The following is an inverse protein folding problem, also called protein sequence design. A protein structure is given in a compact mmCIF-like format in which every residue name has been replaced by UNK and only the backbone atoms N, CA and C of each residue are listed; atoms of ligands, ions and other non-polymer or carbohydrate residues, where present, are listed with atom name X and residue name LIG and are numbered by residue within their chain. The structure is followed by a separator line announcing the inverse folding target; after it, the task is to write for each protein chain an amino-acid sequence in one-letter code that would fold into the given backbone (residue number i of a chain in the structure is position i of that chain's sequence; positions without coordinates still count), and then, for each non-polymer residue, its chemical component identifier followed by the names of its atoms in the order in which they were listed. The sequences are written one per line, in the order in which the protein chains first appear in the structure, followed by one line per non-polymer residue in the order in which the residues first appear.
data_IF_448713354869
#
_entry.id   IF_448713354869
#
_cell.length_a   1.000
_cell.length_b   1.000
_cell.length_c   1.000
_cell.angle_alpha   90.00
_cell.angle_beta   90.00
_cell.angle_gamma   90.00
#
_symmetry.space_group_name_H-M   'P 1'
#
loop_
_entity.id
_entity.type
_entity.pdbx_description
1 polymer ?
#
# COMPACT_ATOMS: atom_id res chain seq x y z
N UNK A 1 15.84 25.40 -35.45
CA UNK A 1 15.30 24.92 -34.19
C UNK A 1 15.10 23.40 -34.20
N UNK A 2 15.85 22.69 -34.22
CA UNK A 2 15.42 21.10 -34.43
C UNK A 2 14.65 20.36 -33.31
N UNK A 3 13.72 19.51 -33.61
CA UNK A 3 13.18 18.70 -32.04
C UNK A 3 13.45 17.83 -31.94
N UNK A 4 14.77 17.30 -31.27
CA UNK A 4 14.94 15.84 -30.74
C UNK A 4 13.37 15.02 -29.99
N UNK A 5 13.75 13.99 -31.61
CA UNK A 5 12.57 13.04 -31.18
C UNK A 5 13.06 12.26 -29.22
N UNK A 6 12.46 12.10 -28.38
CA UNK A 6 12.67 11.29 -27.37
C UNK A 6 11.53 9.93 -27.54
N UNK A 7 12.28 8.83 -28.37
CA UNK A 7 11.24 7.86 -28.51
C UNK A 7 12.52 6.71 -28.83
N UNK A 8 12.64 6.43 -27.54
CA UNK A 8 13.60 4.83 -27.21
C UNK A 8 14.02 4.99 -25.68
N UNK A 9 12.65 4.45 -25.17
CA UNK A 9 12.75 3.65 -23.51
C UNK A 9 12.34 2.35 -23.79
N UNK A 10 13.21 1.98 -24.67
CA UNK A 10 12.99 0.29 -24.75
C UNK A 10 13.02 -0.43 -23.66
N UNK A 11 11.49 -1.63 -23.15
CA UNK A 11 11.43 -2.50 -22.45
C UNK A 11 12.49 -3.67 -22.17
N UNK A 12 13.26 -3.21 -21.30
CA UNK A 12 14.29 -4.02 -20.88
C UNK A 12 13.95 -4.47 -19.52
N UNK A 13 13.93 -5.79 -19.51
CA UNK A 13 13.82 -7.15 -18.26
C UNK A 13 14.20 -6.05 -17.12
N UNK A 14 13.57 -6.12 -15.94
CA UNK A 14 14.12 -5.27 -14.86
C UNK A 14 14.25 -5.90 -13.68
N UNK A 15 14.96 -7.43 -13.66
CA UNK A 15 15.27 -8.06 -12.54
C UNK A 15 16.77 -6.91 -12.06
N UNK A 16 16.54 -5.75 -11.71
CA UNK A 16 17.61 -4.97 -11.57
C UNK A 16 18.25 -5.44 -10.01
N UNK A 17 19.46 -6.13 -10.07
CA UNK A 17 20.34 -7.05 -8.95
C UNK A 17 19.94 -5.51 -7.59
N UNK A 18 19.26 -5.64 -6.41
CA UNK A 18 19.26 -5.06 -5.41
C UNK A 18 20.79 -4.11 -4.96
N UNK A 19 20.06 -2.50 -4.64
CA UNK A 19 20.79 -1.57 -4.52
C UNK A 19 21.32 -1.75 -3.46
N UNK A 20 22.70 -1.65 -4.09
CA UNK A 20 23.60 -1.36 -2.31
C UNK A 20 23.67 -0.86 -1.08
N UNK A 21 23.73 -0.77 0.32
CA UNK A 21 23.96 0.47 0.87
C UNK A 21 24.37 1.70 1.13
N UNK A 22 25.35 1.68 0.17
CA UNK A 22 26.01 3.12 -0.25
C UNK A 22 25.34 3.89 -1.64
N UNK A 23 24.87 3.07 -2.37
CA UNK A 23 24.15 3.52 -3.98
C UNK A 23 23.02 4.28 -3.07
N UNK A 24 21.88 3.50 -2.33
CA UNK A 24 20.98 3.98 -1.25
C UNK A 24 21.14 5.34 -0.74
N UNK A 25 22.54 5.44 0.02
CA UNK A 25 22.84 6.57 0.92
C UNK A 25 23.36 7.81 -0.47
N UNK A 26 23.52 7.87 -1.17
CA UNK A 26 23.84 8.56 -2.16
C UNK A 26 22.69 8.95 -2.81
N UNK A 27 21.49 8.11 -3.36
CA UNK A 27 20.18 8.26 -3.42
C UNK A 27 19.77 9.26 -2.84
N UNK A 28 19.40 9.35 -1.41
CA UNK A 28 19.04 9.86 -0.35
C UNK A 28 19.32 10.74 0.02
N UNK A 29 20.93 11.27 -0.51
CA UNK A 29 21.98 12.64 0.01
C UNK A 29 21.15 13.62 -1.72
N UNK A 30 21.41 13.02 -3.21
CA UNK A 30 20.81 13.55 -3.87
C UNK A 30 19.32 14.13 -3.61
N UNK A 31 18.63 13.36 -3.34
CA UNK A 31 16.93 13.07 -3.39
C UNK A 31 17.07 14.86 -1.56
N UNK A 32 17.46 14.51 -1.20
CA UNK A 32 17.42 16.04 -0.08
C UNK A 32 17.83 16.82 -0.62
N UNK A 33 19.20 17.58 -1.47
CA UNK A 33 19.42 18.12 -2.26
C UNK A 33 18.50 18.50 -3.69
N UNK A 34 18.17 17.66 -4.18
CA UNK A 34 17.15 18.01 -5.21
C UNK A 34 15.64 18.50 -4.91
N UNK A 35 15.06 18.47 -3.09
CA UNK A 35 14.29 18.54 -3.22
C UNK A 35 14.11 19.93 -2.30
N UNK A 36 15.49 20.44 -1.59
CA UNK A 36 15.36 21.38 -1.01
C UNK A 36 15.14 21.00 0.37
N UNK A 37 15.53 19.82 0.67
CA UNK A 37 15.07 19.33 1.84
C UNK A 37 16.18 19.03 2.62
N UNK A 38 17.74 19.37 2.48
CA UNK A 38 18.64 18.86 2.97
C UNK A 38 19.05 19.70 4.09
N UNK A 39 19.81 18.84 5.27
CA UNK A 39 19.59 19.42 6.48
C UNK A 39 21.05 18.56 7.17
N UNK A 40 22.03 19.13 7.78
CA UNK A 40 22.86 18.43 8.22
C UNK A 40 22.45 17.71 9.32
N UNK A 41 21.63 17.54 9.73
CA UNK A 41 20.71 16.50 10.61
C UNK A 41 20.39 15.41 10.40
N UNK A 42 19.62 15.33 9.17
CA UNK A 42 19.19 14.34 8.43
C UNK A 42 20.08 13.82 7.92
N UNK A 43 21.51 14.29 7.08
CA UNK A 43 22.52 13.82 6.20
C UNK A 43 23.47 13.05 7.45
N UNK A 44 23.48 13.44 8.66
CA UNK A 44 24.06 12.72 9.80
C UNK A 44 23.16 11.42 10.28
N UNK A 45 22.04 11.81 9.85
CA UNK A 45 21.60 10.50 10.74
C UNK A 45 21.06 9.39 9.43
N UNK A 46 21.33 9.56 8.21
CA UNK A 46 21.37 8.64 7.35
C UNK A 46 22.64 7.99 7.11
N UNK A 47 23.86 8.64 7.71
CA UNK A 47 25.35 8.08 7.74
C UNK A 47 25.14 7.32 8.50
N UNK A 48 24.37 7.75 10.00
CA UNK A 48 24.76 6.73 10.89
C UNK A 48 24.03 5.26 10.95
N UNK A 49 22.55 5.74 10.34
CA UNK A 49 21.84 4.60 9.62
C UNK A 49 22.67 3.23 9.01
N UNK A 50 23.29 3.97 7.84
CA UNK A 50 23.45 2.92 6.32
C UNK A 50 25.29 2.31 7.25
N UNK A 51 25.85 3.07 8.60
CA UNK A 51 26.60 2.50 9.25
C UNK A 51 26.00 1.55 10.03
N UNK A 52 25.24 1.49 10.83
CA UNK A 52 24.57 0.57 11.37
C UNK A 52 23.81 -0.40 10.35
N UNK A 53 23.69 -0.46 9.53
CA UNK A 53 22.74 -1.13 8.90
C UNK A 53 23.17 -0.98 7.47
N UNK A 54 24.28 -1.35 6.81
CA UNK A 54 24.86 -1.42 5.94
C UNK A 54 23.75 -1.98 4.15
N UNK A 55 23.09 -3.48 4.95
CA UNK A 55 21.78 -3.70 3.94
C UNK A 55 20.66 -3.39 4.77
N UNK A 56 20.22 -2.25 4.14
CA UNK A 56 18.63 -1.59 5.14
C UNK A 56 17.52 -2.53 5.50
N UNK A 57 17.48 -4.26 4.89
CA UNK A 57 16.69 -4.67 4.78
C UNK A 57 16.67 -5.57 6.23
N UNK A 58 18.54 -5.77 6.90
CA UNK A 58 18.86 -6.19 8.13
C UNK A 58 17.78 -5.48 9.18
N UNK A 59 17.44 -4.08 8.55
CA UNK A 59 16.94 -3.69 9.87
C UNK A 59 15.56 -3.90 10.15
N UNK A 60 14.93 -4.13 8.98
CA UNK A 60 13.16 -4.70 9.02
C UNK A 60 13.43 -5.56 9.97
N UNK A 61 14.34 -6.67 10.40
CA UNK A 61 14.33 -7.61 11.24
C UNK A 61 14.51 -7.69 12.61
N UNK A 62 14.13 -6.80 12.71
CA UNK A 62 14.38 -5.38 14.08
C UNK A 62 13.42 -5.79 14.58
N UNK A 63 13.08 -5.78 16.39
CA UNK A 63 11.83 -6.03 17.00
C UNK A 63 11.07 -4.38 16.70
N UNK A 64 9.76 -4.69 16.30
CA UNK A 64 9.08 -3.80 16.05
C UNK A 64 9.21 -2.30 16.97
N UNK A 65 9.34 -2.39 18.51
CA UNK A 65 9.45 -1.16 19.34
C UNK A 65 10.77 -0.67 18.75
N UNK A 66 11.82 -1.43 18.11
CA UNK A 66 13.33 -0.87 17.76
C UNK A 66 12.55 0.41 16.87
N UNK A 67 12.03 -0.29 15.65
CA UNK A 67 12.05 -0.06 14.32
C UNK A 67 11.16 1.49 14.70
N UNK A 68 10.22 1.04 15.57
CA UNK A 68 8.90 2.55 15.91
C UNK A 68 10.15 3.54 16.72
N UNK A 69 11.51 3.44 17.96
CA UNK A 69 11.63 4.03 18.16
C UNK A 69 12.76 5.11 17.51
N UNK A 70 12.82 4.37 16.11
CA UNK A 70 13.82 5.65 15.09
C UNK A 70 13.86 7.36 15.10
N UNK A 71 14.96 7.84 15.68
CA UNK A 71 14.47 9.34 16.15
C UNK A 71 13.65 10.19 14.84
N UNK A 72 13.36 11.91 14.88
CA UNK A 72 13.06 12.16 13.38
C UNK A 72 13.66 12.56 13.49
N UNK A 73 15.16 12.64 12.82
CA UNK A 73 15.72 13.01 11.64
C UNK A 73 16.24 11.35 11.03
N UNK A 74 16.18 10.20 11.49
CA UNK A 74 16.47 9.41 11.00
C UNK A 74 15.23 8.87 10.27
N UNK A 75 13.78 9.09 10.89
CA UNK A 75 12.73 8.98 9.67
C UNK A 75 12.48 9.15 8.64
N UNK A 76 13.02 10.69 7.68
CA UNK A 76 13.18 10.71 6.15
C UNK A 76 13.91 9.76 5.47
N UNK A 77 14.95 9.46 5.89
CA UNK A 77 15.75 7.80 5.44
C UNK A 77 14.81 6.93 5.20
N UNK A 78 14.44 6.52 6.68
CA UNK A 78 13.74 5.59 6.21
C UNK A 78 12.37 5.36 5.29
N UNK A 79 11.84 6.57 5.47
CA UNK A 79 10.52 6.58 4.49
C UNK A 79 10.96 6.89 2.68
N UNK A 80 12.56 7.21 2.99
CA UNK A 80 12.84 7.41 1.19
C UNK A 80 13.21 5.59 0.94
N UNK A 81 13.75 5.53 1.98
CA UNK A 81 13.90 3.81 1.66
C UNK A 81 12.77 3.03 0.96
N UNK A 82 11.34 3.23 1.59
CA UNK A 82 10.56 2.57 1.40
C UNK A 82 9.96 2.95 0.08
N UNK A 83 9.67 3.93 0.02
CA UNK A 83 9.06 4.65 -1.02
C UNK A 83 10.09 4.30 -2.67
N UNK A 84 11.52 4.61 -2.39
CA UNK A 84 12.41 3.98 -3.51
C UNK A 84 12.89 2.63 -3.38
N UNK A 85 11.81 0.99 -2.84
CA UNK A 85 12.87 0.33 -3.19
C UNK A 85 13.60 -0.40 -1.89
N UNK A 86 14.30 0.38 -1.31
CA UNK A 86 15.60 0.19 -0.65
C UNK A 86 15.00 -0.71 1.00
N UNK A 87 13.57 -0.28 1.42
CA UNK A 87 13.35 -0.93 2.41
C UNK A 87 11.91 -1.69 2.72
N UNK A 88 11.90 -3.07 2.50
CA UNK A 88 10.19 -3.77 3.11
C UNK A 88 10.15 -4.02 4.37
N UNK A 89 9.76 -2.98 4.99
CA UNK A 89 9.65 -2.75 6.58
C UNK A 89 8.70 -3.97 7.17
N UNK A 90 8.14 -4.42 6.71
CA UNK A 90 6.73 -5.66 7.30
C UNK A 90 5.65 -4.65 7.41
N UNK A 91 4.24 -5.51 7.46
CA UNK A 91 2.99 -4.70 7.61
C UNK A 91 2.67 -4.57 9.27
N UNK A 92 3.31 -5.12 9.92
CA UNK A 92 3.46 -5.00 11.43
C UNK A 92 3.94 -3.52 11.56
N UNK A 93 4.80 -2.74 10.79
CA UNK A 93 5.66 -1.52 11.19
C UNK A 93 4.31 -0.51 10.22
N UNK A 94 4.05 -1.06 9.03
CA UNK A 94 3.21 -0.17 8.07
C UNK A 94 1.77 0.06 9.19
N UNK A 95 1.71 -1.04 9.47
CA UNK A 95 0.25 -0.64 10.10
C UNK A 95 0.03 -0.24 11.65
N UNK A 96 1.31 0.12 11.84
CA UNK A 96 1.49 0.71 13.59
C UNK A 96 1.64 2.49 13.27
N UNK A 97 2.33 2.74 12.03
CA UNK A 97 2.83 4.33 11.62
C UNK A 97 1.60 4.70 10.80
N UNK A 98 1.15 6.10 11.30
CA UNK A 98 0.34 6.96 10.20
C UNK A 98 1.32 7.05 9.18
N UNK A 99 0.06 6.72 7.89
CA UNK A 99 0.82 7.21 6.43
C UNK A 99 0.12 8.70 5.42
N UNK A 100 -0.31 9.22 6.73
CA UNK A 100 -1.02 10.70 6.50
C UNK A 100 0.26 11.13 5.25
N UNK A 101 1.78 11.21 6.44
CA UNK A 101 2.53 12.36 6.49
C UNK A 101 3.14 11.53 5.05
N UNK A 102 3.16 10.31 4.74
CA UNK A 102 3.84 9.57 3.99
C UNK A 102 3.27 9.70 1.90
N UNK A 103 1.71 10.22 2.41
CA UNK A 103 1.36 10.74 1.18
C UNK A 103 1.69 11.57 0.32
N UNK A 104 2.64 12.69 1.19
CA UNK A 104 2.73 13.94 0.52
C UNK A 104 4.33 13.60 -0.30
N UNK A 105 5.41 12.60 0.25
CA UNK A 105 6.01 12.03 -0.35
C UNK A 105 6.20 11.14 -1.39
N UNK A 106 4.83 10.21 -1.31
CA UNK A 106 4.32 9.25 -2.47
C UNK A 106 3.96 10.52 -3.40
N UNK A 107 4.02 11.72 -3.71
CA UNK A 107 3.88 12.18 -5.05
C UNK A 107 5.17 12.84 -5.65
N UNK A 108 6.19 12.24 -5.34
CA UNK A 108 7.57 12.78 -5.63
C UNK A 108 8.55 11.04 -5.89
N UNK A 109 7.65 9.92 -5.60
CA UNK A 109 8.47 8.77 -5.49
C UNK A 109 8.25 7.87 -6.72
N UNK A 110 8.75 7.04 -7.00
CA UNK A 110 8.43 6.17 -7.86
C UNK A 110 7.00 5.09 -8.15
N UNK A 111 6.82 5.24 -6.79
CA UNK A 111 5.06 4.56 -6.47
C UNK A 111 4.29 5.18 -6.85
N UNK A 112 4.44 6.51 -7.61
CA UNK A 112 3.31 7.63 -7.78
C UNK A 112 2.75 7.36 -9.30
N UNK A 113 3.37 6.66 -10.30
CA UNK A 113 2.59 6.45 -11.49
C UNK A 113 1.67 5.01 -11.01
N UNK A 114 2.25 4.07 -10.04
CA UNK A 114 0.65 3.04 -9.88
C UNK A 114 -0.08 3.11 -8.88
N UNK A 115 0.23 4.33 -7.62
CA UNK A 115 -1.03 4.96 -7.09
C UNK A 115 -1.88 5.90 -8.01
N UNK A 116 -1.64 6.84 -8.51
CA UNK A 116 -2.57 7.54 -10.34
C UNK A 116 -3.66 6.46 -10.59
N UNK A 117 -2.67 5.37 -11.04
CA UNK A 117 -3.03 4.92 -11.93
C UNK A 117 -4.78 4.48 -11.22
N UNK A 118 -4.47 3.61 -10.06
CA UNK A 118 -5.38 3.30 -8.75
C UNK A 118 -6.46 3.82 -8.74
N UNK A 119 -5.95 5.69 -8.24
CA UNK A 119 -7.12 6.41 -7.72
C UNK A 119 -7.86 6.91 -9.33
N UNK A 120 -7.17 7.07 -10.77
CA UNK A 120 -8.22 7.62 -11.56
C UNK A 120 -8.94 6.30 -11.75
N UNK A 121 -8.68 4.46 -12.07
CA UNK A 121 -10.02 3.77 -11.97
C UNK A 121 -11.11 3.90 -10.72
N UNK A 122 -10.49 4.02 -9.66
CA UNK A 122 -11.79 4.12 -8.38
C UNK A 122 -12.18 5.17 -9.07
N UNK A 123 -11.72 6.94 -9.67
CA UNK A 123 -12.55 7.30 -10.14
C UNK A 123 -13.54 7.25 -10.82
N UNK A 124 -12.76 6.71 -12.06
CA UNK A 124 -14.50 5.67 -13.36
C UNK A 124 -15.78 5.10 -12.60
N UNK A 125 -14.74 4.49 -11.46
CA UNK A 125 -15.87 3.74 -10.32
C UNK A 125 -16.91 4.51 -9.78
N UNK A 126 -16.60 5.62 -10.05
CA UNK A 126 -17.29 6.49 -9.86
C UNK A 126 -16.97 6.71 -7.57
N UNK A 127 -16.13 6.47 -7.10
CA UNK A 127 -15.90 6.49 -6.06
C UNK A 127 -15.28 7.89 -5.34
N UNK A 128 -16.07 8.49 -4.61
CA UNK A 128 -15.40 9.94 -3.83
C UNK A 128 -13.93 10.12 -3.92
N UNK A 129 -13.37 11.50 -4.10
CA UNK A 129 -12.27 11.66 -3.92
C UNK A 129 -11.36 11.37 -2.09
N UNK A 130 -12.43 11.91 -1.36
CA UNK A 130 -12.24 11.13 0.37
C UNK A 130 -11.76 9.69 0.05
N UNK A 131 -12.86 9.01 -0.46
CA UNK A 131 -12.86 7.76 -0.27
C UNK A 131 -11.62 6.99 -1.15
N UNK A 132 -10.99 7.50 -2.11
CA UNK A 132 -10.20 7.42 -3.40
C UNK A 132 -8.89 7.31 -2.25
N UNK A 133 -8.59 9.02 -1.66
CA UNK A 133 -7.47 8.89 -1.16
C UNK A 133 -7.50 8.99 0.11
N UNK A 134 -7.98 7.81 0.82
CA UNK A 134 -8.31 7.55 1.89
C UNK A 134 -7.94 5.77 1.76
N UNK A 135 -8.14 5.53 0.72
CA UNK A 135 -7.85 3.85 0.77
C UNK A 135 -6.75 3.93 -0.54
N UNK A 136 -6.42 4.86 -1.42
CA UNK A 136 -5.38 4.66 -1.59
C UNK A 136 -3.81 4.78 -0.78
N UNK A 137 -3.96 5.35 0.19
CA UNK A 137 -2.78 5.53 1.24
C UNK A 137 -3.08 4.64 2.07
N UNK A 138 -4.17 3.92 2.48
CA UNK A 138 -4.27 2.39 3.62
C UNK A 138 -3.89 1.29 2.80
N UNK A 139 -4.43 1.10 1.64
CA UNK A 139 -4.00 -0.56 1.31
C UNK A 139 -3.02 -0.46 -0.17
N UNK A 140 -2.86 0.20 -1.47
CA UNK A 140 -2.43 -0.23 -2.03
C UNK A 140 -0.86 0.65 -2.22
N UNK A 141 -0.92 1.47 -1.42
CA UNK A 141 0.88 2.56 -1.07
C UNK A 141 1.36 1.24 -0.23
N UNK A 142 0.50 0.75 1.04
CA UNK A 142 1.15 -0.89 1.78
C UNK A 142 1.78 -1.99 0.88
N UNK A 143 0.75 -2.33 0.16
CA UNK A 143 0.64 -3.10 -0.19
C UNK A 143 2.41 -3.12 -1.33
N UNK A 144 2.26 -2.34 -2.28
CA UNK A 144 3.66 -1.68 -3.18
C UNK A 144 4.83 -0.92 -2.33
N UNK A 145 4.74 -0.63 -1.07
CA UNK A 145 5.88 -0.54 -0.49
C UNK A 145 6.66 -1.96 0.25
N UNK A 146 5.44 -3.03 0.78
CA UNK A 146 6.07 -4.15 1.30
C UNK A 146 6.32 -5.37 0.46
N UNK A 147 5.56 -5.43 -1.25
CA UNK A 147 5.77 -6.32 -2.23
C UNK A 147 6.70 -6.06 -2.65
N UNK A 148 7.07 -3.92 -3.29
CA UNK A 148 8.13 -3.74 -4.20
C UNK A 148 7.69 -4.17 -5.49
N UNK A 149 7.05 -4.82 -5.86
CA UNK A 149 6.19 -4.55 -7.13
C UNK A 149 5.31 -3.47 -7.25
N UNK A 150 4.97 -2.99 -8.97
CA UNK A 150 4.73 -2.33 -9.45
C UNK A 150 3.17 -2.81 -9.20
N UNK A 151 2.42 -1.95 -9.54
CA UNK A 151 0.61 -2.24 -9.34
C UNK A 151 0.10 -3.06 -10.39
N UNK A 152 0.49 -3.28 -11.29
CA UNK A 152 0.47 -4.32 -12.81
C UNK A 152 0.56 -5.63 -12.29
N UNK A 153 1.55 -5.75 -11.18
CA UNK A 153 1.75 -7.17 -10.56
C UNK A 153 1.69 -7.72 -9.24
N UNK A 154 0.75 -6.88 -8.81
CA UNK A 154 0.05 -7.30 -7.38
C UNK A 154 -0.67 -8.49 -7.57
N UNK A 155 -1.16 -9.70 -6.56
CA UNK A 155 -2.02 -10.72 -6.65
C UNK A 155 -3.09 -10.97 -5.85
N UNK A 156 -3.47 -11.46 -5.75
CA UNK A 156 -4.72 -11.81 -4.45
C UNK A 156 -3.74 -12.56 -3.34
N UNK A 157 -2.52 -13.06 -3.36
CA UNK A 157 -2.11 -13.48 -2.49
C UNK A 157 -1.36 -12.36 -1.81
N UNK A 158 -0.77 -11.22 -2.52
CA UNK A 158 -0.51 -9.86 -1.37
C UNK A 158 -1.20 -9.22 -0.64
N UNK A 159 -2.93 -9.19 -1.60
CA UNK A 159 -3.90 -8.84 -1.13
C UNK A 159 -4.38 -9.44 0.11
N UNK A 160 -4.27 -10.80 0.35
CA UNK A 160 -4.83 -11.67 1.31
C UNK A 160 -3.45 -11.45 2.70
N UNK A 161 -2.24 -11.60 2.15
CA UNK A 161 -1.01 -11.27 3.56
C UNK A 161 -1.52 -9.74 3.70
N UNK A 162 -1.88 -9.00 3.35
CA UNK A 162 -1.98 -7.87 3.80
C UNK A 162 -3.20 -7.73 4.90
N UNK A 163 -4.42 -8.27 4.59
CA UNK A 163 -5.45 -9.01 4.96
C UNK A 163 -5.23 -9.72 6.59
N UNK A 164 -4.42 -10.62 6.16
CA UNK A 164 -3.93 -11.32 7.37
C UNK A 164 -3.08 -10.76 8.31
N UNK A 165 -2.25 -10.22 7.88
CA UNK A 165 -1.52 -8.66 8.57
C UNK A 165 -2.13 -8.00 9.65
N UNK A 166 -3.51 -7.54 8.99
CA UNK A 166 -4.08 -6.74 9.85
C UNK A 166 -5.13 -7.21 10.95
N UNK A 167 -5.26 -9.04 10.92
CA UNK A 167 -5.99 -9.81 11.80
C UNK A 167 -5.11 -9.79 12.88
N UNK A 168 -3.79 -10.43 12.62
CA UNK A 168 -2.74 -10.58 13.54
C UNK A 168 -2.34 -9.33 14.52
N UNK A 169 -2.30 -8.17 13.80
CA UNK A 169 -2.72 -6.82 14.66
C UNK A 169 -3.48 -7.06 15.58
N UNK A 170 -4.77 -7.01 15.09
CA UNK A 170 -6.35 -7.09 15.92
C UNK A 170 -5.72 -7.95 16.82
N UNK A 171 -5.19 -9.28 17.02
CA UNK A 171 -5.03 -10.37 18.02
C UNK A 171 -3.87 -10.03 18.72
N UNK A 172 -3.18 -8.95 18.73
CA UNK A 172 -1.61 -8.72 19.09
C UNK A 172 -2.01 -7.77 20.20
N UNK A 173 -3.04 -6.58 19.32
CA UNK A 173 -2.90 -5.19 20.25
C UNK A 173 -4.35 -4.72 20.52
N UNK A 174 -5.22 -5.72 20.31
CA UNK A 174 -6.65 -5.04 20.46
C UNK A 174 -7.69 -4.30 19.44
N UNK A 175 -6.41 -3.74 18.73
CA UNK A 175 -6.86 -2.70 17.47
C UNK A 175 -7.56 -2.86 16.21
N UNK A 176 -8.88 -2.66 16.59
CA UNK A 176 -9.89 -3.56 14.93
C UNK A 176 -9.18 -3.45 13.91
N UNK A 177 -9.35 -4.30 13.24
CA UNK A 177 -9.24 -3.96 11.58
C UNK A 177 -10.21 -3.76 10.81
N UNK A 178 -11.45 -3.70 11.51
CA UNK A 178 -12.65 -3.64 10.96
C UNK A 178 -12.58 -1.82 10.02
N UNK A 179 -11.40 -1.29 10.67
CA UNK A 179 -11.70 0.19 9.61
C UNK A 179 -10.94 -0.07 8.25
N UNK A 180 -10.14 -1.33 8.03
CA UNK A 180 -9.31 -1.76 6.53
C UNK A 180 -10.55 -2.30 5.80
N UNK A 181 -11.79 -2.91 6.15
CA UNK A 181 -12.32 -3.65 5.31
C UNK A 181 -12.82 -2.97 4.18
N UNK A 182 -13.49 -1.76 4.70
CA UNK A 182 -14.18 -0.92 3.17
C UNK A 182 -12.75 -0.75 2.41
N UNK A 183 -11.79 -0.51 3.28
CA UNK A 183 -10.84 -0.13 2.38
C UNK A 183 -10.33 -1.30 1.00
N UNK A 184 -9.91 -2.85 1.43
CA UNK A 184 -9.55 -3.64 1.35
C UNK A 184 -10.61 -4.13 0.19
N UNK A 185 -11.93 -3.55 0.53
CA UNK A 185 -12.95 -3.98 0.03
C UNK A 185 -12.85 -3.68 -1.84
N UNK A 186 -13.05 -2.16 -1.58
CA UNK A 186 -12.22 -1.03 -2.48
C UNK A 186 -11.10 -1.32 -3.29
N UNK A 187 -9.86 -1.94 -3.06
CA UNK A 187 -8.76 -1.46 -3.18
C UNK A 187 -9.05 -3.02 -3.98
N UNK A 188 -9.81 -4.31 -3.84
CA UNK A 188 -9.88 -5.42 -4.24
C UNK A 188 -10.96 -5.17 -5.71
N UNK A 189 -11.81 -4.50 -5.55
CA UNK A 189 -12.34 -4.11 -6.82
C UNK A 189 -11.67 -3.41 -7.82
N UNK A 190 -10.90 -2.53 -7.27
CA UNK A 190 -10.65 -1.54 -8.53
C UNK A 190 -9.08 -2.45 -8.72
N UNK A 191 -8.27 -3.17 -8.28
CA UNK A 191 -7.45 -3.88 -8.48
C UNK A 191 -7.97 -4.92 -10.06
N UNK A 192 -9.21 -5.84 -9.30
CA UNK A 192 -10.17 -6.42 -10.52
C UNK A 192 -10.64 -5.36 -11.92
N UNK A 193 -11.02 -4.48 -11.91
CA UNK A 193 -11.43 -3.53 -13.23
C UNK A 193 -9.82 -2.97 -13.41
N UNK A 194 -9.24 -3.02 -12.83
CA UNK A 194 -7.54 -2.49 -13.71
C UNK A 194 -6.85 -4.03 -14.48
N UNK A 195 -8.02 -4.80 -14.32
CA UNK A 195 -6.99 -6.31 -14.55
C UNK A 195 -6.22 -6.59 -14.21
N UNK A 196 -6.04 -6.59 -13.15
CA UNK A 196 -4.62 -7.08 -11.91
C UNK A 196 -5.11 -8.16 -11.08
N UNK A 197 -5.96 -8.41 -10.97
CA UNK A 197 -6.73 -9.56 -10.23
C UNK A 197 -7.49 -9.96 -11.43
N UNK A 198 -7.82 -11.27 -11.02
CA UNK A 198 -8.65 -12.42 -12.33
C UNK A 198 -10.02 -12.66 -11.54
N UNK A 199 -10.80 -12.21 -10.13
CA UNK A 199 -11.71 -12.07 -9.09
C UNK A 199 -12.22 -11.26 -8.94
N UNK A 200 -13.38 -10.67 -9.09
CA UNK A 200 -13.95 -9.93 -8.21
C UNK A 200 -14.36 -10.14 -6.89
N UNK A 201 -14.32 -8.78 -5.68
CA UNK A 201 -13.83 -9.00 -4.59
C UNK A 201 -15.72 -10.34 -3.88
N UNK A 202 -15.47 -10.72 -3.03
CA UNK A 202 -15.73 -11.89 -3.03
C UNK A 202 -17.07 -11.01 -2.06
N UNK A 203 -18.33 -10.68 -2.09
CA UNK A 203 -19.21 -9.95 -1.15
C UNK A 203 -19.06 -11.09 0.01
N UNK A 204 -18.89 -10.27 1.07
CA UNK A 204 -18.91 -11.60 2.28
C UNK A 204 -19.42 -12.76 2.25
N UNK A 205 -19.12 -13.82 3.00
CA UNK A 205 -19.92 -15.27 3.28
C UNK A 205 -21.47 -15.21 2.96
N UNK A 206 -21.91 -16.44 2.49
CA UNK A 206 -23.24 -15.87 2.11
C UNK A 206 -23.78 -15.49 3.45
N UNK A 207 -24.47 -14.88 3.19
CA UNK A 207 -25.75 -14.12 4.46
C UNK A 207 -26.73 -14.78 4.73
N UNK A 208 -27.04 -15.40 5.61
CA UNK A 208 -27.58 -16.56 5.83
C UNK A 208 -29.28 -15.50 6.50
N UNK A 209 -29.51 -15.12 4.80
CA UNK A 209 -30.74 -14.34 4.76
C UNK A 209 -32.08 -14.83 5.40
N UNK A 210 -32.00 -16.32 5.04
CA UNK A 210 -33.33 -17.20 5.79
C UNK A 210 -33.52 -16.82 7.52
N UNK A 211 -32.42 -17.19 8.30
CA UNK A 211 -32.18 -16.88 9.54
C UNK A 211 -32.51 -15.30 10.20
N UNK A 212 -31.87 -14.24 9.51
CA UNK A 212 -32.12 -13.00 9.41
C UNK A 212 -33.12 -12.56 9.37
N UNK A 213 -34.37 -13.21 8.32
CA UNK A 213 -35.59 -13.11 8.35
C UNK A 213 -36.75 -14.11 8.87
N UNK A 214 -35.85 -15.10 9.81
CA UNK A 214 -36.62 -15.71 10.60
C UNK A 214 -38.24 -15.29 11.26
N UNK A 215 -38.23 -14.01 11.54
CA UNK A 215 -39.62 -13.77 12.02
C UNK A 215 -40.32 -13.39 10.67
N UNK A 216 -40.29 -12.97 9.59
CA UNK A 216 -40.61 -12.45 8.20
C UNK A 216 -41.69 -13.48 7.85
N UNK A 217 -43.31 -13.70 7.21
CA UNK A 217 -44.16 -14.57 7.08
C UNK A 217 -43.45 -15.26 6.13
N UNK A 218 -43.43 -16.60 5.60
CA UNK A 218 -42.80 -17.37 4.74
C UNK A 218 -42.83 -17.07 3.49
N UNK A 219 -43.81 -16.96 3.25
CA UNK A 219 -44.02 -16.47 1.41
C UNK A 219 -43.71 -15.04 1.03
N UNK A 220 -43.59 -13.93 2.03
CA UNK A 220 -42.66 -12.74 1.87
C UNK A 220 -41.28 -12.84 2.21
N UNK A 221 -40.95 -14.11 2.97
CA UNK A 221 -39.36 -14.23 3.33
C UNK A 221 -38.51 -14.96 2.01
N UNK A 222 -39.26 -15.94 1.63
CA UNK A 222 -38.84 -16.04 -0.18
C UNK A 222 -38.73 -15.27 -0.96
N UNK A 223 -39.64 -14.47 -1.25
CA UNK A 223 -39.53 -13.14 -2.01
C UNK A 223 -38.20 -12.00 -1.50
N UNK A 224 -38.10 -11.78 -0.15
CA UNK A 224 -36.82 -10.90 0.29
C UNK A 224 -36.01 -11.31 0.31
N UNK A 225 -35.63 -12.76 0.44
CA UNK A 225 -34.22 -13.45 0.38
C UNK A 225 -33.68 -13.37 -1.12
N UNK A 226 -35.11 -14.10 -2.48
CA UNK A 226 -34.43 -14.03 -3.23
C UNK A 226 -34.11 -12.32 -4.43
N UNK A 227 -34.94 -11.76 -4.01
CA UNK A 227 -34.10 -9.74 -4.08
C UNK A 227 -33.10 -9.81 -3.64
N UNK A 228 -32.83 -10.00 -2.39
CA UNK A 228 -31.66 -9.39 -1.92
C UNK A 228 -30.26 -10.13 -2.07
N UNK A 229 -30.33 -11.43 -2.47
CA UNK A 229 -29.45 -12.15 -3.44
C UNK A 229 -29.36 -11.89 -5.20
N UNK A 230 -30.43 -11.23 -5.18
CA UNK A 230 -30.03 -10.68 -6.55
C UNK A 230 -29.57 -9.34 -7.07
N UNK A 231 -29.49 -8.74 -5.79
CA UNK A 231 -29.22 -7.52 -5.33
C UNK A 231 -27.58 -7.41 -5.13
N UNK A 232 -27.08 -8.66 -4.54
CA UNK A 232 -25.67 -8.71 -3.82
C UNK A 232 -25.02 -9.53 -5.39
N UNK A 233 -25.46 -9.85 -6.30
CA UNK A 233 -24.83 -10.23 -7.22
C UNK A 233 -24.49 -9.17 -8.32
N UNK A 234 -25.30 -7.91 -8.29
CA UNK A 234 -24.81 -7.13 -9.05
C UNK A 234 -24.02 -5.86 -8.29
#
# INVERSE_FOLDING_TARGET
MRLVNASALSSGDASAAPLRGGELLTMYLNYLTATGRGNVSYERAAHRFFRTWPDPQVSAKSPLANRLAADSATRPVITFLMLHGGLRPGYDYLLSRKLSPLWREIQTSPLRAGIDQFLNEAEQLGFTARTRLATGSQVPARLLIQTGKPITELTLDDLDEFVAACRLREQTTGISHRHYLSSISMAHMVLFHLGVLDAPPRNGGPVPYEERLAQVSAPLRAELVGYLERKRAT
#
